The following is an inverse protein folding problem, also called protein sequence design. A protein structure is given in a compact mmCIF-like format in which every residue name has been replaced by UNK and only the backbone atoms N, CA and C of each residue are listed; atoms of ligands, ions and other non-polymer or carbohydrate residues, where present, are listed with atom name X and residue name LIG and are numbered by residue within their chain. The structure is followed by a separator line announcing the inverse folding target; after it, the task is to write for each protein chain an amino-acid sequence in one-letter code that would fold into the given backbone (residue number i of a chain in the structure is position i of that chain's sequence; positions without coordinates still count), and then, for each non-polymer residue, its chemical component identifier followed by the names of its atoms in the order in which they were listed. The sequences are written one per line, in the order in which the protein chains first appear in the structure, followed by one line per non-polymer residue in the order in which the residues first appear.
data_IF_021717043135
#
_entry.id   IF_021717043135
#
_cell.length_a   1.000
_cell.length_b   1.000
_cell.length_c   1.000
_cell.angle_alpha   90.00
_cell.angle_beta   90.00
_cell.angle_gamma   90.00
#
_symmetry.space_group_name_H-M   'P 1'
#
loop_
_entity.id
_entity.type
_entity.pdbx_description
1 polymer ?
#
# COMPACT_ATOMS: atom_id res chain seq x y z
N UNK A 1 0.98 -6.77 22.17
CA UNK A 1 2.14 -7.19 21.25
C UNK A 1 3.31 -5.69 21.89
N UNK A 2 4.75 -5.64 21.94
CA UNK A 2 5.48 -4.52 22.77
C UNK A 2 5.90 -4.23 20.73
N UNK A 3 5.98 -2.85 21.22
CA UNK A 3 6.65 -1.94 19.78
C UNK A 3 7.97 -2.44 19.11
N UNK A 4 8.94 -3.28 20.20
CA UNK A 4 10.12 -3.89 19.57
C UNK A 4 9.96 -5.20 18.97
N UNK A 5 9.10 -5.57 19.31
CA UNK A 5 8.72 -6.91 18.78
C UNK A 5 8.06 -6.60 16.90
N UNK A 6 7.55 -5.29 17.01
CA UNK A 6 7.04 -4.78 15.77
C UNK A 6 8.59 -4.35 14.74
N UNK A 7 9.08 -3.79 15.43
CA UNK A 7 10.08 -3.07 15.09
C UNK A 7 11.40 -4.10 14.06
N UNK A 8 11.48 -5.52 15.26
CA UNK A 8 12.59 -6.63 14.70
C UNK A 8 12.17 -7.08 13.62
N UNK A 9 10.70 -7.30 13.49
CA UNK A 9 10.05 -7.53 12.35
C UNK A 9 10.12 -6.90 10.99
N UNK A 10 9.56 -5.98 11.26
CA UNK A 10 9.99 -4.74 9.73
C UNK A 10 11.39 -4.77 9.19
N UNK A 11 12.01 -4.74 10.58
CA UNK A 11 13.55 -4.91 9.72
C UNK A 11 13.53 -6.02 9.20
N UNK A 12 13.21 -7.31 9.91
CA UNK A 12 13.43 -8.60 8.98
C UNK A 12 13.04 -8.63 7.94
N UNK A 13 12.03 -8.27 7.79
CA UNK A 13 10.91 -7.69 6.48
C UNK A 13 11.69 -6.86 5.23
N UNK A 14 12.19 -5.86 6.00
CA UNK A 14 13.11 -4.73 5.04
C UNK A 14 14.56 -5.37 4.59
N UNK A 15 14.88 -6.42 5.23
CA UNK A 15 16.19 -6.94 4.72
C UNK A 15 15.91 -8.23 3.41
N UNK A 16 14.34 -8.26 3.08
CA UNK A 16 14.41 -9.63 2.10
C UNK A 16 13.56 -8.51 0.89
N UNK A 17 13.35 -7.24 1.39
CA UNK A 17 12.57 -6.39 0.34
C UNK A 17 13.49 -6.33 -0.83
N UNK A 18 14.77 -6.57 -0.77
CA UNK A 18 16.07 -7.03 -1.60
C UNK A 18 15.38 -7.66 -2.86
N UNK A 19 14.47 -8.86 -2.55
CA UNK A 19 14.00 -9.75 -3.13
C UNK A 19 12.26 -9.35 -3.30
N UNK A 20 11.49 -8.57 -3.26
CA UNK A 20 10.46 -7.62 -3.90
C UNK A 20 10.32 -7.52 -5.10
N UNK A 21 9.51 -8.17 -6.17
CA UNK A 21 9.44 -7.78 -7.61
C UNK A 21 9.32 -6.11 -7.71
N UNK A 22 9.16 -5.15 -7.18
CA UNK A 22 9.05 -3.92 -6.97
C UNK A 22 10.56 -3.41 -7.14
N UNK A 23 11.91 -4.43 -6.42
CA UNK A 23 12.48 -3.97 -6.21
C UNK A 23 13.34 -2.78 -7.41
N UNK A 24 14.02 -1.79 -7.58
CA UNK A 24 14.54 -0.85 -8.61
C UNK A 24 13.45 -0.14 -9.32
N UNK A 25 12.15 0.03 -9.17
CA UNK A 25 11.15 0.56 -9.69
C UNK A 25 10.34 1.57 -8.83
N UNK A 26 11.41 2.08 -7.92
CA UNK A 26 11.09 3.28 -6.84
C UNK A 26 10.59 4.67 -7.65
N UNK A 27 10.86 5.04 -9.11
CA UNK A 27 10.27 6.20 -9.43
C UNK A 27 9.00 5.81 -10.19
N UNK A 28 8.81 4.21 -10.50
CA UNK A 28 7.31 4.14 -10.63
C UNK A 28 6.07 4.34 -9.49
N UNK A 29 6.83 3.64 -8.54
CA UNK A 29 5.99 3.38 -6.94
C UNK A 29 5.62 4.95 -6.60
N UNK A 30 6.61 5.82 -6.43
CA UNK A 30 6.72 7.23 -5.73
C UNK A 30 5.29 7.66 -6.72
N UNK A 31 5.13 8.16 -8.21
CA UNK A 31 4.72 8.35 -9.02
C UNK A 31 3.09 7.61 -8.74
N UNK A 32 3.14 6.27 -8.54
CA UNK A 32 1.94 5.88 -8.43
C UNK A 32 1.11 6.11 -7.33
N UNK A 33 2.12 6.35 -6.26
CA UNK A 33 1.58 6.11 -5.05
C UNK A 33 0.97 7.98 -4.67
N UNK A 34 1.34 9.21 -5.13
CA UNK A 34 1.07 10.62 -5.69
C UNK A 34 -0.16 10.20 -6.37
N UNK A 35 -0.20 9.95 -7.08
CA UNK A 35 -1.53 9.72 -7.97
C UNK A 35 -2.59 9.32 -6.89
N UNK A 36 -2.25 7.83 -6.35
CA UNK A 36 -3.34 7.21 -5.52
C UNK A 36 -3.81 8.05 -4.88
N UNK A 37 -2.91 8.93 -3.85
CA UNK A 37 -3.21 9.72 -2.50
C UNK A 37 -3.89 11.31 -3.59
N UNK A 38 -3.70 11.55 -4.71
CA UNK A 38 -4.41 12.53 -4.99
C UNK A 38 -5.71 12.49 -5.76
N UNK A 39 -6.30 11.19 -5.15
CA UNK A 39 -7.33 10.24 -5.86
C UNK A 39 -8.75 11.02 -5.90
N UNK A 40 -9.37 11.67 -6.13
CA UNK A 40 -10.91 11.86 -5.68
C UNK A 40 -11.77 11.29 -6.21
N UNK A 41 -11.55 9.92 -6.82
CA UNK A 41 -12.84 9.05 -7.20
C UNK A 41 -11.95 7.38 -6.80
N UNK A 42 -12.35 6.58 -6.21
CA UNK A 42 -12.39 4.80 -6.34
C UNK A 42 -11.81 4.63 -7.70
N UNK A 43 -12.30 4.90 -8.73
CA UNK A 43 -11.37 4.58 -10.13
C UNK A 43 -10.43 5.36 -10.42
N UNK A 44 -10.42 6.49 -10.17
CA UNK A 44 -8.88 6.69 -10.13
C UNK A 44 -7.59 6.36 -9.33
N UNK A 45 -8.01 6.27 -7.68
CA UNK A 45 -7.28 5.04 -7.31
C UNK A 45 -7.14 3.75 -7.28
N UNK A 46 -8.20 3.28 -8.22
CA UNK A 46 -7.88 2.04 -9.03
C UNK A 46 -6.48 1.77 -9.88
N UNK A 47 -7.03 3.02 -10.66
CA UNK A 47 -5.74 3.15 -12.20
C UNK A 47 -4.95 3.55 -11.40
N UNK A 48 -4.14 4.41 -10.70
CA UNK A 48 -3.02 4.58 -9.84
C UNK A 48 -2.96 3.36 -9.34
N UNK A 49 -3.11 2.38 -8.29
CA UNK A 49 -2.60 1.68 -7.80
C UNK A 49 -2.41 -0.01 -8.72
N UNK A 50 -3.46 0.04 -10.37
CA UNK A 50 -3.75 -1.53 -10.73
C UNK A 50 -2.08 -1.77 -11.90
N UNK A 51 -1.47 -1.02 -11.69
CA UNK A 51 0.30 -1.23 -12.49
C UNK A 51 1.12 -1.72 -10.78
N UNK A 52 0.59 -1.64 -9.79
CA UNK A 52 1.24 -1.77 -9.16
C UNK A 52 0.83 -2.88 -8.08
N UNK A 53 -0.58 -3.29 -7.73
CA UNK A 53 -1.41 -4.61 -7.32
C UNK A 53 -0.90 -5.48 -8.85
N UNK A 54 -0.40 -5.21 -9.97
CA UNK A 54 0.09 -6.34 -10.81
C UNK A 54 1.42 -7.22 -10.58
N UNK A 55 2.29 -6.12 -10.12
CA UNK A 55 3.63 -6.11 -9.54
C UNK A 55 3.19 -6.98 -8.39
N UNK A 56 2.61 -6.80 -7.44
CA UNK A 56 2.52 -7.49 -6.21
C UNK A 56 1.66 -9.14 -6.35
N UNK A 57 0.88 -9.03 -7.36
CA UNK A 57 0.70 -10.48 -7.83
C UNK A 57 1.10 -11.43 -8.18
N UNK A 58 2.81 -11.40 -8.78
CA UNK A 58 3.46 -12.32 -8.75
C UNK A 58 5.17 -11.86 -7.78
N UNK A 59 4.54 -11.13 -7.04
CA UNK A 59 5.72 -10.99 -6.14
C UNK A 59 6.29 -12.18 -5.30
N UNK A 60 6.83 -12.79 -4.28
CA UNK A 60 7.23 -13.98 -4.20
C UNK A 60 7.54 -13.66 -2.48
N UNK A 61 7.15 -12.60 -2.14
CA UNK A 61 7.39 -12.09 -0.53
C UNK A 61 6.22 -11.26 -0.10
N UNK A 62 4.91 -11.07 -0.82
CA UNK A 62 3.80 -10.90 -1.15
C UNK A 62 2.98 -10.58 0.58
N UNK A 63 3.30 -11.44 1.18
CA UNK A 63 3.25 -12.08 2.80
C UNK A 63 3.66 -11.34 3.63
N UNK A 64 5.39 -11.46 3.56
CA UNK A 64 6.16 -10.56 4.44
C UNK A 64 6.03 -8.85 4.43
N UNK A 65 5.50 -8.70 3.00
CA UNK A 65 5.06 -6.92 2.64
C UNK A 65 3.62 -6.57 3.13
N UNK A 66 3.24 -7.56 3.52
CA UNK A 66 2.16 -7.29 4.42
C UNK A 66 2.12 -6.79 5.81
N UNK A 67 3.07 -7.66 6.12
CA UNK A 67 3.35 -7.83 7.36
C UNK A 67 4.32 -6.67 8.36
N UNK A 68 5.14 -6.21 7.22
CA UNK A 68 5.67 -5.00 6.77
C UNK A 68 5.03 -3.83 7.33
N UNK A 69 3.86 -4.05 6.21
CA UNK A 69 3.21 -2.80 6.01
C UNK A 69 2.09 -2.37 7.21
N UNK A 70 1.67 -3.47 8.25
CA UNK A 70 0.91 -3.52 9.34
C UNK A 70 2.03 -3.21 10.58
N UNK A 71 3.37 -3.32 10.51
CA UNK A 71 4.55 -3.16 11.81
C UNK A 71 5.02 -1.77 11.32
N UNK A 72 5.18 -1.24 10.82
CA UNK A 72 5.81 0.36 10.15
C UNK A 72 4.55 1.07 10.19
N UNK A 73 3.25 1.10 10.76
CA UNK A 73 2.19 1.95 10.37
C UNK A 73 2.45 2.14 8.84
N UNK A 74 1.94 1.38 7.62
CA UNK A 74 2.47 2.27 6.51
C UNK A 74 1.31 2.63 5.61
N UNK A 75 1.86 3.70 4.88
CA UNK A 75 0.42 4.36 4.34
C UNK A 75 0.48 4.43 3.00
N UNK A 76 0.41 3.93 1.82
CA UNK A 76 1.13 3.60 0.18
C UNK A 76 -0.08 2.84 -0.01
N UNK A 77 0.38 2.03 -0.94
CA UNK A 77 0.49 0.90 -1.63
C UNK A 77 1.25 -0.39 -1.40
N UNK A 78 1.05 -1.19 -0.57
CA UNK A 78 1.92 -2.24 -0.59
C UNK A 78 0.93 -3.96 -0.45
N UNK A 79 1.73 -4.57 -0.62
CA UNK A 79 1.42 -6.01 -0.94
C UNK A 79 -0.06 -6.39 -2.00
N UNK A 80 -0.18 -5.36 -2.75
CA UNK A 80 -1.12 -5.32 -3.41
C UNK A 80 -2.52 -4.84 -3.13
N UNK A 81 -2.26 -3.81 -2.14
CA UNK A 81 -3.37 -2.93 -0.76
C UNK A 81 -3.31 -1.98 -1.00
N UNK A 82 -4.51 -1.04 -0.75
CA UNK A 82 -3.89 0.16 -0.11
C UNK A 82 -3.97 0.15 1.88
N UNK A 83 -2.89 0.68 1.95
CA UNK A 83 -2.56 0.81 3.60
C UNK A 83 -3.14 2.22 4.02
N UNK A 84 -3.23 2.46 5.13
CA UNK A 84 -3.49 4.06 5.84
C UNK A 84 -3.17 3.32 7.52
N UNK A 85 -1.92 4.11 7.97
CA UNK A 85 -1.65 4.10 9.22
C UNK A 85 -1.34 1.94 9.92
N UNK A 86 -0.97 1.87 9.36
CA UNK A 86 -0.81 0.04 9.25
C UNK A 86 -2.21 -0.61 8.90
N UNK A 87 -3.18 0.25 8.34
CA UNK A 87 -4.31 -0.60 7.86
C UNK A 87 -4.53 -1.01 6.80
N UNK A 88 -4.71 -2.27 6.52
CA UNK A 88 -5.07 -2.65 4.97
C UNK A 88 -6.63 -2.38 4.17
N UNK A 89 -6.47 -2.22 3.22
CA UNK A 89 -7.58 -1.55 2.45
C UNK A 89 -7.69 -1.55 1.44
N UNK A 90 -9.43 -2.05 0.70
CA UNK A 90 -9.09 -2.34 -0.82
C UNK A 90 -8.45 -1.22 -1.37
N UNK A 91 -7.46 -1.90 -2.68
CA UNK A 91 -6.78 -0.72 -3.60
C UNK A 91 -7.35 0.49 -3.78
N UNK A 92 -8.79 0.17 -4.42
CA UNK A 92 -9.06 1.68 -4.90
C UNK A 92 -9.61 2.21 -3.93
N UNK A 93 -9.19 2.26 -2.54
CA UNK A 93 -9.42 3.22 -1.25
C UNK A 93 -9.47 4.34 -1.04
N UNK A 94 -9.65 5.22 -1.15
CA UNK A 94 -9.46 7.00 -1.12
C UNK A 94 -10.16 7.47 0.33
N UNK A 95 -9.42 8.64 0.72
CA UNK A 95 -9.59 9.11 2.20
C UNK A 95 -10.44 9.78 2.45
N UNK A 96 -11.52 9.95 0.96
CA UNK A 96 -12.47 11.26 1.20
C UNK A 96 -13.70 10.68 0.13
N UNK A 97 -14.70 9.91 0.90
CA UNK A 97 -15.90 9.54 -0.15
C UNK A 97 -16.48 11.35 -0.15
N UNK A 98 -17.00 11.75 -1.16
CA UNK A 98 -17.81 12.61 -1.06
C UNK A 98 -19.12 12.20 -0.18
N UNK A 99 -19.70 12.39 1.04
CA UNK A 99 -20.89 12.34 1.43
C UNK A 99 -22.08 13.26 -0.08
N UNK A 100 -22.52 12.02 -0.79
CA UNK A 100 -24.09 12.72 -1.38
C UNK A 100 -24.55 13.07 0.09
N UNK A 101 -24.63 14.49 0.17
CA UNK A 101 -25.89 15.32 0.20
C UNK A 101 -27.04 15.11 -0.44
N UNK A 102 -28.15 13.73 0.51
CA UNK A 102 -28.91 13.89 -0.01
C UNK A 102 -29.88 15.13 0.85
N UNK A 103 -30.11 15.93 -0.08
CA UNK A 103 -31.08 17.26 -0.03
C UNK A 103 -32.41 16.48 -0.06
N UNK A 104 -32.94 17.15 1.48
CA UNK A 104 -34.83 16.60 1.72
C UNK A 104 -35.09 17.76 0.59
#
# INVERSE_FOLDING_TARGET
MSSRRKEVLAQAASVRLVAAACAGQGKKWNRQEQLHAAAGSQAKAWAAAEPLVKICAGCPIVAECRTWAEADEYTGIAAGAAWVKGVEKPAHWIHRHPMKKLAS
#
